data_IF_592613632988
#
_entry.id   IF_592613632988
#
_cell.length_a   1.000
_cell.length_b   1.000
_cell.length_c   1.000
_cell.angle_alpha   90.00
_cell.angle_beta   90.00
_cell.angle_gamma   90.00
#
_symmetry.space_group_name_H-M   'P 1'
#
loop_
_entity.id
_entity.type
_entity.pdbx_description
1 polymer ?
#
# COMPACT_ATOMS: atom_id res chain seq x y z
N UNK A 1 10.23 16.45 5.59
CA UNK A 1 9.78 15.88 6.61
C UNK A 1 8.82 15.38 6.49
N UNK A 2 8.66 14.79 7.55
CA UNK A 2 7.46 13.03 7.81
C UNK A 2 7.00 13.18 8.29
N UNK A 3 5.73 12.83 8.04
CA UNK A 3 4.71 12.36 9.28
C UNK A 3 4.62 11.26 10.12
N UNK A 4 5.03 11.36 11.28
CA UNK A 4 4.65 9.81 12.07
C UNK A 4 3.18 9.48 11.94
N UNK A 5 2.88 8.59 11.51
CA UNK A 5 1.14 7.86 11.73
C UNK A 5 1.27 7.69 13.19
N UNK A 6 0.09 7.50 14.25
CA UNK A 6 -0.18 6.56 14.98
C UNK A 6 -1.54 5.98 14.83
N UNK A 7 -0.97 4.33 15.43
CA UNK A 7 -2.00 3.34 14.82
C UNK A 7 -3.35 4.36 15.51
N UNK A 8 -4.14 3.91 13.81
CA UNK A 8 -5.70 4.24 13.98
C UNK A 8 -5.76 6.00 13.61
N UNK A 9 -5.15 6.57 13.72
CA UNK A 9 -4.39 7.85 12.78
C UNK A 9 -5.35 8.35 11.83
N UNK A 10 -5.35 8.84 11.16
CA UNK A 10 -5.49 9.65 10.11
C UNK A 10 -4.35 10.80 9.17
N UNK A 11 -3.87 10.81 8.33
CA UNK A 11 -3.38 11.95 7.54
C UNK A 11 -3.82 12.60 6.56
N UNK A 12 -4.41 13.94 6.60
CA UNK A 12 -4.57 14.47 5.29
C UNK A 12 -3.60 14.46 4.75
N UNK A 13 -3.40 13.96 3.25
CA UNK A 13 -2.41 13.93 2.16
C UNK A 13 -2.79 15.83 1.43
N UNK A 14 -3.71 16.22 1.75
CA UNK A 14 -3.99 17.50 0.96
C UNK A 14 -3.44 18.62 1.76
N UNK A 15 -3.28 18.35 3.15
CA UNK A 15 -2.16 19.24 4.04
C UNK A 15 -1.00 19.24 3.80
N UNK A 16 -0.55 18.14 3.26
CA UNK A 16 0.90 17.92 3.37
C UNK A 16 1.56 18.34 1.53
N UNK A 17 0.54 17.98 0.82
CA UNK A 17 0.47 18.06 -1.01
C UNK A 17 -0.74 18.19 -1.62
N UNK A 18 -0.68 19.50 -1.28
CA UNK A 18 -2.30 20.17 -2.27
C UNK A 18 -2.83 19.81 -3.23
N UNK A 19 -1.71 19.61 -4.50
CA UNK A 19 -1.70 19.03 -5.91
C UNK A 19 -1.05 17.37 -5.84
N UNK A 20 -1.36 16.63 -5.13
CA UNK A 20 -1.18 15.12 -5.21
C UNK A 20 -1.03 14.32 -5.96
N UNK A 21 -0.76 14.22 -7.48
CA UNK A 21 -1.19 13.46 -8.83
C UNK A 21 -0.64 11.69 -8.14
N UNK A 22 0.51 11.74 -7.01
CA UNK A 22 0.90 10.27 -7.60
C UNK A 22 1.40 9.93 -6.26
N UNK A 23 1.26 8.67 -5.39
CA UNK A 23 2.01 8.61 -4.48
C UNK A 23 2.58 6.99 -4.57
N UNK A 24 3.69 7.15 -3.57
CA UNK A 24 4.71 5.77 -3.44
C UNK A 24 3.80 5.24 -2.40
N UNK A 25 3.83 3.89 -1.99
CA UNK A 25 3.86 3.14 -0.97
C UNK A 25 4.98 2.32 -0.47
N UNK A 26 5.88 2.13 0.55
CA UNK A 26 6.76 1.29 0.63
C UNK A 26 6.65 1.00 1.86
N UNK A 27 6.92 -0.72 1.90
CA UNK A 27 6.76 -1.28 3.36
C UNK A 27 8.32 -1.84 3.51
N UNK A 28 8.88 -1.31 4.33
CA UNK A 28 10.06 -2.29 4.79
C UNK A 28 9.97 -2.93 6.44
N UNK A 29 10.78 -3.76 6.72
CA UNK A 29 10.87 -4.31 8.06
C UNK A 29 12.17 -4.92 8.19
N UNK A 30 12.94 -4.82 9.40
CA UNK A 30 14.08 -5.54 9.66
C UNK A 30 13.80 -7.26 9.71
N UNK A 31 14.82 -7.68 9.21
CA UNK A 31 14.98 -9.16 8.52
C UNK A 31 15.19 -9.63 10.42
N UNK A 32 14.93 -11.06 10.31
CA UNK A 32 15.06 -11.82 11.33
C UNK A 32 16.25 -11.82 11.79
N UNK A 33 16.90 -11.34 12.97
CA UNK A 33 18.03 -11.57 13.86
C UNK A 33 18.09 -13.50 14.47
N UNK A 34 17.13 -13.87 14.36
CA UNK A 34 17.18 -15.01 15.16
C UNK A 34 17.45 -16.15 14.03
N UNK A 35 17.82 -17.64 14.54
CA UNK A 35 17.52 -18.88 13.52
C UNK A 35 15.75 -19.24 13.45
N UNK A 36 15.76 -19.85 12.43
CA UNK A 36 14.02 -19.92 11.69
C UNK A 36 13.73 -19.50 10.44
N UNK A 37 12.90 -19.39 10.55
CA UNK A 37 12.04 -18.85 8.70
C UNK A 37 12.19 -17.19 8.98
N UNK A 38 12.68 -17.01 7.74
CA UNK A 38 12.33 -15.66 7.41
C UNK A 38 11.38 -14.85 7.47
N UNK A 39 10.64 -13.61 8.01
CA UNK A 39 9.39 -12.56 7.64
C UNK A 39 9.28 -12.60 6.41
N UNK A 40 7.69 -13.05 6.13
CA UNK A 40 7.57 -12.57 4.65
C UNK A 40 6.14 -11.88 4.82
N UNK A 41 7.07 -10.77 4.73
CA UNK A 41 5.50 -9.94 4.29
C UNK A 41 5.19 -9.51 3.03
N UNK A 42 3.88 -8.86 2.96
CA UNK A 42 3.21 -8.71 1.78
C UNK A 42 2.38 -7.52 1.82
N UNK A 43 2.85 -6.54 0.93
CA UNK A 43 1.97 -5.09 0.31
C UNK A 43 0.92 -5.84 -0.56
N UNK A 44 -0.40 -5.19 -0.22
CA UNK A 44 -1.13 -5.14 -1.23
C UNK A 44 -2.04 -3.95 -1.30
N UNK A 45 -3.07 -3.75 -1.90
CA UNK A 45 -3.65 -2.85 -2.31
C UNK A 45 -5.26 -3.49 -2.77
N UNK A 46 -6.59 -2.79 -2.33
CA UNK A 46 -7.78 -2.91 -2.30
C UNK A 46 -8.23 -1.62 -3.13
N UNK A 47 -8.53 -1.70 -4.51
CA UNK A 47 -9.66 -0.32 -5.19
C UNK A 47 -10.73 -0.43 -4.79
N UNK A 48 -11.48 0.15 -3.47
CA UNK A 48 -12.63 0.75 -3.45
C UNK A 48 -13.79 1.54 -3.83
N UNK A 49 -14.85 1.26 -3.90
CA UNK A 49 -15.47 2.40 -4.33
C UNK A 49 -16.61 2.02 -2.94
N UNK A 50 -17.61 2.78 -2.24
CA UNK A 50 -18.62 3.02 -1.20
C UNK A 50 -18.32 1.97 -0.39
N UNK A 51 -17.15 1.52 -0.26
CA UNK A 51 -16.92 0.67 1.15
C UNK A 51 -16.75 -0.68 0.82
N UNK A 52 -16.89 -1.12 -1.07
CA UNK A 52 -16.44 -2.46 -1.23
C UNK A 52 -15.32 -2.26 -2.29
N UNK A 53 -14.87 -3.36 -2.42
CA UNK A 53 -13.39 -3.48 -3.40
C UNK A 53 -14.25 -3.93 -5.00
N UNK A 54 -13.94 -3.33 -5.69
CA UNK A 54 -14.83 -2.61 -7.27
C UNK A 54 -14.97 -4.16 -7.92
N UNK A 55 -13.74 -5.19 -7.44
CA UNK A 55 -13.96 -6.67 -8.40
C UNK A 55 -12.30 -7.61 -8.03
N UNK A 56 -12.68 -8.71 -8.39
CA UNK A 56 -11.29 -9.67 -7.82
C UNK A 56 -10.28 -8.71 -8.67
N UNK A 57 -10.66 -8.45 -9.67
CA UNK A 57 -8.83 -7.90 -10.33
C UNK A 57 -8.43 -6.61 -9.85
N UNK A 58 -9.24 -6.02 -8.96
CA UNK A 58 -8.86 -4.53 -7.97
C UNK A 58 -8.08 -4.75 -6.86
N UNK A 59 -7.65 -5.98 -6.91
CA UNK A 59 -7.00 -6.16 -5.65
C UNK A 59 -5.63 -6.58 -6.05
N UNK A 60 -4.69 -5.45 -6.14
CA UNK A 60 -3.26 -5.20 -6.39
C UNK A 60 -2.50 -6.11 -5.12
N UNK A 61 -1.48 -7.37 -5.65
CA UNK A 61 -0.88 -8.08 -4.65
C UNK A 61 -0.08 -8.89 -5.34
N UNK A 62 0.98 -9.42 -4.62
CA UNK A 62 1.56 -10.23 -5.49
C UNK A 62 1.90 -11.22 -6.90
N UNK A 63 0.36 -11.89 -7.37
CA UNK A 63 -0.37 -12.72 -7.98
C UNK A 63 -0.68 -11.80 -8.95
N UNK A 64 -1.18 -10.15 -8.59
CA UNK A 64 -1.66 -9.49 -9.50
C UNK A 64 -1.13 -7.80 -9.31
N UNK A 65 -0.28 -7.81 -10.21
CA UNK A 65 0.82 -6.53 -9.85
C UNK A 65 -0.47 -5.27 -10.54
N UNK A 66 -0.99 -5.27 -11.33
CA UNK A 66 -1.31 -4.10 -12.02
C UNK A 66 -2.89 -3.90 -11.88
N UNK A 67 -3.81 -2.41 -11.22
CA UNK A 67 -5.09 -2.38 -11.78
C UNK A 67 -5.39 -2.62 -12.84
N UNK A 68 -6.49 -2.86 -13.41
CA UNK A 68 -7.28 -2.76 -14.11
C UNK A 68 -7.06 -1.42 -15.32
N UNK A 69 -7.20 -0.26 -14.75
CA UNK A 69 -6.75 1.18 -14.97
C UNK A 69 -5.34 1.56 -15.14
N UNK A 70 -4.44 0.81 -14.50
CA UNK A 70 -3.08 1.53 -14.39
C UNK A 70 -3.07 2.57 -13.30
N UNK A 71 -4.06 2.55 -12.10
CA UNK A 71 -4.04 3.74 -11.80
C UNK A 71 -2.96 3.50 -10.14
N UNK A 72 -2.85 1.85 -10.07
CA UNK A 72 -2.36 1.21 -9.06
C UNK A 72 -1.28 -0.05 -9.26
N UNK A 73 0.16 0.53 -9.67
CA UNK A 73 1.18 -1.09 -9.57
C UNK A 73 1.75 -1.75 -8.31
N UNK A 74 2.10 -2.74 -8.11
CA UNK A 74 2.64 -2.95 -7.49
C UNK A 74 4.24 -3.40 -7.88
N UNK A 75 5.29 -2.96 -7.37
CA UNK A 75 6.61 -2.93 -7.98
C UNK A 75 7.37 -4.57 -8.06
N UNK A 76 6.72 -5.46 -7.48
CA UNK A 76 7.56 -6.72 -7.39
C UNK A 76 7.44 -7.00 -6.08
#
# INVERSE_FOLDING_TARGET
>A
MGVTLAKGGNVSLSKVAPNLTQVLVGLGWDARSTTGADFDLDASALLCQSGRVLGDEWFVFYNNLTSPDGSVEHTG
#
